data_IF_714947039700
#
_entry.id   IF_714947039700
#
_cell.length_a   1.000
_cell.length_b   1.000
_cell.length_c   1.000
_cell.angle_alpha   90.00
_cell.angle_beta   90.00
_cell.angle_gamma   90.00
#
_symmetry.space_group_name_H-M   'P 1'
#
loop_
_entity.id
_entity.type
_entity.pdbx_description
1 polymer ?
#
# COMPACT_ATOMS: atom_id res chain seq x y z
N UNK A 1 35.08 60.59 -33.62
CA UNK A 1 34.24 60.16 -32.44
C UNK A 1 33.35 58.37 -32.88
N UNK A 2 33.77 57.79 -32.82
CA UNK A 2 32.92 55.78 -32.98
C UNK A 2 32.02 56.00 -31.88
N UNK A 3 31.37 55.78 -31.27
CA UNK A 3 30.51 55.58 -30.48
C UNK A 3 30.73 53.54 -30.82
N UNK A 4 31.04 52.79 -29.62
CA UNK A 4 30.69 51.63 -29.75
C UNK A 4 29.61 51.19 -29.08
N UNK A 5 28.13 50.79 -29.42
CA UNK A 5 27.21 50.29 -28.82
C UNK A 5 27.17 49.43 -28.02
N UNK A 6 27.42 48.03 -26.72
CA UNK A 6 27.34 47.05 -25.96
C UNK A 6 26.06 46.40 -26.70
N UNK A 7 26.70 45.06 -26.94
CA UNK A 7 26.08 43.93 -27.53
C UNK A 7 25.40 43.36 -26.10
N UNK A 8 24.11 43.25 -25.94
CA UNK A 8 23.75 42.26 -24.59
C UNK A 8 23.16 41.36 -25.21
N UNK A 9 24.25 39.96 -24.71
CA UNK A 9 23.98 38.78 -25.24
C UNK A 9 22.99 38.01 -24.03
N UNK A 10 22.01 37.98 -24.76
CA UNK A 10 20.76 37.48 -23.73
C UNK A 10 20.83 36.12 -23.77
N UNK A 11 21.04 35.14 -22.72
CA UNK A 11 21.62 33.87 -22.25
C UNK A 11 20.05 33.40 -22.15
N UNK A 12 19.18 32.77 -22.57
CA UNK A 12 18.54 31.53 -22.74
C UNK A 12 18.84 30.71 -21.86
N UNK A 13 18.63 30.72 -20.46
CA UNK A 13 18.83 29.51 -20.00
C UNK A 13 17.52 28.53 -20.46
N UNK A 14 17.72 27.39 -20.48
CA UNK A 14 17.05 25.99 -20.54
C UNK A 14 15.92 26.03 -19.44
N UNK A 15 15.02 26.17 -20.09
CA UNK A 15 13.89 26.16 -19.31
C UNK A 15 13.70 24.92 -18.30
N UNK A 16 13.31 24.91 -17.20
CA UNK A 16 13.12 23.74 -15.84
C UNK A 16 12.15 23.34 -16.82
N UNK A 17 11.53 21.94 -17.17
CA UNK A 17 10.58 21.31 -17.81
C UNK A 17 9.65 21.29 -16.83
N UNK A 18 8.53 22.01 -16.56
CA UNK A 18 7.52 21.94 -15.77
C UNK A 18 6.99 20.39 -15.58
N UNK A 19 7.04 19.92 -14.60
CA UNK A 19 6.71 18.47 -14.17
C UNK A 19 5.09 18.65 -14.27
N UNK A 20 4.55 18.53 -15.24
CA UNK A 20 2.88 18.72 -15.22
C UNK A 20 2.43 17.56 -13.98
N UNK A 21 2.08 17.49 -13.02
CA UNK A 21 1.44 16.54 -12.44
C UNK A 21 0.24 15.24 -12.91
N UNK A 22 0.45 14.34 -12.66
CA UNK A 22 -0.49 13.56 -13.34
C UNK A 22 -2.05 14.71 -12.92
N UNK A 23 -2.71 14.76 -14.33
CA UNK A 23 -4.06 15.04 -14.09
C UNK A 23 -5.29 13.82 -14.15
N UNK A 24 -4.93 12.87 -13.82
CA UNK A 24 -6.13 11.51 -13.93
C UNK A 24 -7.13 11.74 -13.05
N UNK A 25 -8.20 10.92 -13.05
CA UNK A 25 -9.47 11.16 -11.53
C UNK A 25 -8.69 10.35 -10.67
N UNK A 26 -9.30 11.06 -9.67
CA UNK A 26 -8.67 10.26 -8.43
C UNK A 26 -9.51 9.52 -7.73
N UNK A 27 -8.97 7.76 -8.15
CA UNK A 27 -10.21 7.15 -7.43
C UNK A 27 -9.40 6.30 -6.20
N UNK A 28 -10.13 5.80 -5.45
CA UNK A 28 -10.39 4.51 -4.46
C UNK A 28 -10.29 3.30 -4.73
N UNK A 29 -9.69 2.66 -4.63
CA UNK A 29 -9.87 1.19 -5.21
C UNK A 29 -9.24 0.16 -4.00
N UNK A 30 -10.00 -1.17 -4.29
CA UNK A 30 -9.87 -1.98 -2.75
C UNK A 30 -9.01 -3.45 -3.63
N UNK A 31 -8.99 -4.03 -3.18
CA UNK A 31 -7.90 -5.30 -3.40
C UNK A 31 -9.10 -6.25 -4.21
N UNK A 32 -8.83 -6.41 -5.56
CA UNK A 32 -9.85 -7.45 -6.12
C UNK A 32 -9.08 -8.63 -6.89
N UNK A 33 -8.46 -9.23 -6.35
CA UNK A 33 -7.55 -10.12 -6.29
C UNK A 33 -6.34 -10.55 -5.59
N UNK A 34 -6.59 -11.81 -5.51
CA UNK A 34 -5.88 -12.83 -4.51
C UNK A 34 -4.22 -13.07 -5.43
N UNK A 35 -3.17 -12.83 -5.44
CA UNK A 35 -2.23 -12.96 -6.17
C UNK A 35 -1.16 -13.80 -5.63
N UNK A 36 -0.64 -13.99 -3.88
CA UNK A 36 0.16 -15.25 -3.49
C UNK A 36 -0.22 -14.46 -2.09
N UNK A 37 0.02 -15.46 -0.95
CA UNK A 37 -0.32 -15.20 0.75
C UNK A 37 0.55 -16.67 0.84
N UNK A 38 2.01 -16.03 1.88
CA UNK A 38 2.36 -17.23 2.78
C UNK A 38 1.72 -18.44 3.29
N UNK A 39 0.75 -18.14 3.95
CA UNK A 39 -0.14 -18.84 4.48
C UNK A 39 -1.74 -18.22 4.75
N UNK A 40 -2.37 -19.33 5.48
CA UNK A 40 -4.07 -18.76 5.39
C UNK A 40 -4.58 -19.89 6.54
N UNK A 41 -5.61 -19.41 7.35
CA UNK A 41 -6.18 -20.14 8.29
C UNK A 41 -6.45 -21.19 7.52
N UNK A 42 -7.47 -21.05 6.52
CA UNK A 42 -8.24 -22.08 5.38
C UNK A 42 -8.31 -21.41 4.30
N UNK A 43 -9.29 -22.01 3.62
CA UNK A 43 -9.49 -22.06 2.21
C UNK A 43 -10.67 -21.14 2.15
N UNK A 44 -11.42 -21.22 3.21
CA UNK A 44 -12.94 -20.53 3.50
C UNK A 44 -13.27 -19.29 4.36
N UNK A 45 -13.11 -19.33 5.63
CA UNK A 45 -13.00 -18.77 6.82
C UNK A 45 -11.69 -18.23 6.79
N UNK A 46 -11.26 -17.01 7.62
CA UNK A 46 -10.15 -16.42 7.64
C UNK A 46 -9.19 -16.87 6.17
N UNK A 47 -9.24 -16.98 5.01
CA UNK A 47 -8.53 -16.86 3.90
C UNK A 47 -8.43 -15.59 3.31
N UNK A 48 -7.14 -15.74 2.39
CA UNK A 48 -6.52 -14.27 1.78
C UNK A 48 -7.83 -13.87 0.41
N UNK A 49 -8.93 -14.62 0.64
CA UNK A 49 -9.77 -14.20 -0.52
C UNK A 49 -11.18 -12.85 1.09
N UNK A 50 -10.95 -12.90 2.33
CA UNK A 50 -11.39 -12.17 2.99
C UNK A 50 -10.76 -10.86 3.40
N UNK A 51 -9.61 -10.71 2.72
CA UNK A 51 -8.57 -9.54 2.60
C UNK A 51 -9.38 -8.23 1.23
N UNK A 52 -10.65 -9.14 0.42
CA UNK A 52 -10.40 -8.38 -1.19
C UNK A 52 -12.10 -7.52 -0.75
N UNK A 53 -11.79 -6.59 -1.59
CA UNK A 53 -13.16 -5.27 -1.58
C UNK A 53 -13.59 -4.66 -0.29
N UNK A 54 -14.69 -3.86 0.07
CA UNK A 54 -14.20 -3.52 1.08
C UNK A 54 -14.47 -3.64 2.17
N UNK A 55 -14.14 -3.26 3.32
CA UNK A 55 -13.98 -3.84 4.60
C UNK A 55 -15.15 -4.41 5.00
N UNK A 56 -15.64 -5.20 5.87
CA UNK A 56 -16.89 -5.97 6.40
C UNK A 56 -17.06 -6.61 7.69
N UNK A 57 -15.30 -6.58 8.39
CA UNK A 57 -15.54 -6.74 10.23
C UNK A 57 -15.06 -5.50 10.67
N UNK A 58 -14.26 -4.55 10.06
CA UNK A 58 -14.32 -3.25 10.53
C UNK A 58 -15.24 -2.44 10.56
N UNK A 59 -16.05 -1.44 11.39
CA UNK A 59 -14.59 -1.51 12.97
C UNK A 59 -14.69 -2.37 13.86
N UNK A 60 -15.32 -3.04 14.11
CA UNK A 60 -15.51 -4.63 14.88
C UNK A 60 -13.74 -5.02 15.44
N UNK A 61 -13.52 -5.45 16.56
CA UNK A 61 -12.21 -6.03 17.03
C UNK A 61 -12.16 -7.32 17.50
N UNK A 62 -11.52 -8.22 17.10
CA UNK A 62 -11.57 -9.65 17.33
C UNK A 62 -10.98 -10.62 15.97
N UNK A 63 -11.10 -11.91 16.80
CA UNK A 63 -10.71 -13.20 15.92
C UNK A 63 -11.79 -13.31 14.99
N UNK A 64 -12.32 -12.03 14.28
CA UNK A 64 -13.88 -12.82 13.28
C UNK A 64 -12.77 -13.21 11.53
N UNK A 65 -14.02 -14.37 11.33
CA UNK A 65 -13.70 -15.13 10.37
C UNK A 65 -14.18 -14.24 8.72
N UNK A 66 -14.51 -13.20 8.73
CA UNK A 66 -14.42 -11.74 7.77
C UNK A 66 -13.43 -11.68 7.03
N UNK A 67 -11.94 -11.37 8.27
CA UNK A 67 -10.59 -11.06 7.99
C UNK A 67 -9.90 -12.14 7.68
N UNK A 68 -9.14 -11.86 6.88
CA UNK A 68 -7.44 -12.84 6.43
C UNK A 68 -6.76 -13.03 8.29
N UNK A 69 -6.36 -14.35 8.25
CA UNK A 69 -5.11 -14.59 9.02
C UNK A 69 -4.34 -15.86 8.60
N UNK A 70 -3.28 -15.75 9.10
CA UNK A 70 -2.30 -16.75 8.70
C UNK A 70 -2.54 -17.86 9.09
N UNK A 71 -1.82 -18.98 8.89
CA UNK A 71 -2.25 -20.31 9.11
C UNK A 71 -1.75 -20.62 11.10
N UNK A 72 -1.15 -20.49 11.11
CA UNK A 72 -0.16 -20.29 12.71
C UNK A 72 -0.44 -18.93 12.88
N UNK A 73 -0.35 -18.21 14.67
CA UNK A 73 -0.34 -16.79 15.05
C UNK A 73 0.88 -16.07 14.80
N UNK A 74 1.47 -16.92 15.54
CA UNK A 74 3.31 -16.53 15.65
C UNK A 74 4.61 -17.19 14.89
N UNK A 75 4.20 -18.16 14.35
CA UNK A 75 5.26 -19.09 13.63
C UNK A 75 6.39 -18.62 12.97
N UNK A 76 5.91 -17.83 11.92
CA UNK A 76 7.01 -17.13 10.90
C UNK A 76 6.28 -15.90 10.40
N UNK A 77 7.06 -15.29 9.76
CA UNK A 77 6.60 -13.77 8.83
C UNK A 77 5.54 -14.07 7.81
N UNK A 78 4.90 -13.88 7.72
CA UNK A 78 3.75 -13.96 6.44
C UNK A 78 3.90 -12.54 5.76
N UNK A 79 3.19 -13.13 4.65
CA UNK A 79 3.07 -11.81 3.27
C UNK A 79 1.59 -12.13 2.75
N UNK A 80 0.70 -10.91 2.46
CA UNK A 80 -0.18 -10.68 1.72
C UNK A 80 0.17 -10.17 0.11
N UNK A 81 0.13 -10.84 -0.74
CA UNK A 81 -0.09 -9.84 -1.99
C UNK A 81 -1.05 -9.97 -3.35
N UNK A 82 -1.48 -8.79 -3.16
CA UNK A 82 -3.14 -8.16 -3.96
C UNK A 82 -3.40 -7.57 -4.72
N UNK A 83 -4.07 -8.03 -5.81
CA UNK A 83 -4.01 -6.86 -6.77
C UNK A 83 -5.51 -5.92 -7.32
N UNK A 84 -5.33 -4.88 -8.10
CA UNK A 84 -6.36 -4.32 -8.37
C UNK A 84 -6.52 -3.98 -9.69
N UNK A 85 -8.05 -3.87 -9.94
CA UNK A 85 -8.72 -4.30 -11.07
C UNK A 85 -7.70 -3.12 -12.22
N UNK A 86 -7.46 -1.62 -11.83
CA UNK A 86 -7.35 -0.78 -12.47
C UNK A 86 -5.75 -0.25 -12.08
N UNK A 87 -4.56 0.14 -12.85
CA UNK A 87 -3.33 0.14 -12.20
C UNK A 87 -3.81 1.75 -12.48
N UNK A 88 -3.08 2.28 -11.52
CA UNK A 88 -3.05 3.61 -10.75
C UNK A 88 -1.50 4.25 -10.28
N UNK A 89 -1.47 5.63 -9.71
CA UNK A 89 -0.96 6.63 -9.55
C UNK A 89 -1.17 6.02 -7.69
N UNK A 90 -0.36 6.03 -6.55
CA UNK A 90 -0.62 5.75 -5.52
C UNK A 90 -0.06 7.09 -4.77
N UNK A 91 -1.15 7.93 -3.78
CA UNK A 91 -0.99 8.73 -3.08
C UNK A 91 -1.18 8.58 -1.39
N UNK A 92 -2.33 7.22 -1.05
CA UNK A 92 -2.16 6.48 0.03
C UNK A 92 -2.94 5.07 0.23
N UNK A 93 -2.14 4.81 1.31
CA UNK A 93 -2.23 3.06 1.09
C UNK A 93 -3.40 2.97 2.71
N UNK A 94 -4.67 2.23 2.45
CA UNK A 94 -5.30 2.00 3.79
C UNK A 94 -4.78 0.45 4.06
N UNK A 95 -4.59 -0.10 5.01
CA UNK A 95 -5.10 -1.73 5.65
C UNK A 95 -6.20 -1.24 6.65
N UNK A 96 -6.67 -2.26 6.68
CA UNK A 96 -8.05 -2.49 7.50
C UNK A 96 -7.55 -3.62 8.42
N UNK A 97 -6.75 -3.24 9.97
CA UNK A 97 -6.59 -4.57 10.55
C UNK A 97 -7.56 -4.71 11.70
N UNK A 98 -8.14 -5.61 12.21
CA UNK A 98 -9.09 -5.87 12.67
C UNK A 98 -9.04 -6.98 13.93
N UNK A 99 -8.07 -7.56 14.15
CA UNK A 99 -7.03 -8.02 15.34
C UNK A 99 -5.63 -7.99 15.60
N UNK A 100 -5.21 -8.03 16.62
CA UNK A 100 -3.20 -7.74 16.94
C UNK A 100 -2.73 -6.55 16.15
N UNK A 101 -3.17 -5.36 15.55
CA UNK A 101 -2.61 -4.87 14.70
C UNK A 101 -1.28 -3.86 15.28
N UNK A 102 -0.37 -4.20 13.52
CA UNK A 102 0.79 -3.88 13.81
C UNK A 102 1.70 -4.71 13.68
N UNK A 103 1.52 -5.54 12.96
CA UNK A 103 2.79 -6.17 12.82
C UNK A 103 3.04 -5.95 11.11
N UNK A 104 2.15 -5.21 10.34
CA UNK A 104 2.57 -4.90 8.72
C UNK A 104 3.83 -3.63 9.08
N UNK A 105 5.05 -4.51 8.73
CA UNK A 105 6.44 -3.85 8.77
C UNK A 105 6.56 -3.09 8.01
N UNK A 106 6.46 -3.93 6.34
CA UNK A 106 6.68 -3.43 5.18
C UNK A 106 5.76 -3.70 4.42
N UNK A 107 5.78 -2.53 3.47
CA UNK A 107 4.68 -2.41 1.93
C UNK A 107 5.28 -2.40 0.80
N UNK A 108 4.95 -2.63 -0.15
CA UNK A 108 5.63 -3.07 -1.47
C UNK A 108 4.63 -3.13 -2.49
N UNK A 109 4.91 -1.59 -3.75
CA UNK A 109 3.91 -1.61 -4.52
C UNK A 109 4.77 -2.35 -6.31
N UNK A 110 3.69 -2.74 -6.79
CA UNK A 110 4.23 -3.16 -8.23
C UNK A 110 3.97 -2.44 -9.25
N UNK A 111 4.98 -2.19 -9.33
CA UNK A 111 5.08 -0.93 -10.88
C UNK A 111 4.72 -2.10 -12.28
N UNK A 112 2.88 -1.72 -12.88
CA UNK A 112 2.29 -1.86 -13.47
C UNK A 112 2.84 -2.01 -15.34
N UNK A 113 3.68 -1.37 -15.32
CA UNK A 113 4.77 -1.72 -17.14
C UNK A 113 6.27 -2.44 -16.31
N UNK A 114 7.23 -2.27 -15.43
CA UNK A 114 8.19 -3.01 -15.38
C UNK A 114 8.11 -4.18 -14.81
N UNK A 115 6.76 -4.67 -13.95
CA UNK A 115 6.44 -5.62 -13.09
C UNK A 115 7.70 -5.76 -11.84
N UNK A 116 8.55 -4.90 -11.25
CA UNK A 116 9.03 -4.64 -10.13
C UNK A 116 8.32 -4.18 -8.94
N UNK A 117 8.89 -4.76 -8.32
CA UNK A 117 8.44 -4.23 -6.87
C UNK A 117 8.97 -3.20 -6.22
N UNK A 118 8.51 -2.01 -5.31
CA UNK A 118 8.92 -1.02 -5.20
C UNK A 118 8.51 -0.74 -3.68
N UNK A 119 9.78 -0.69 -2.58
CA UNK A 119 9.31 -0.49 -1.01
C UNK A 119 8.85 1.28 -1.38
N UNK A 120 7.47 0.72 -0.37
CA UNK A 120 7.09 2.32 -0.11
C UNK A 120 6.80 2.71 0.85
N UNK A 121 6.70 1.65 2.20
CA UNK A 121 7.24 1.68 3.18
C UNK A 121 7.68 0.40 4.31
N UNK A 122 8.65 0.97 5.42
CA UNK A 122 9.77 0.03 5.56
C UNK A 122 9.82 0.44 7.09
N UNK A 123 9.03 -0.16 8.46
CA UNK A 123 9.27 0.44 9.75
C UNK A 123 9.39 -0.93 10.64
N UNK A 124 9.84 -0.84 12.08
CA UNK A 124 9.74 -1.83 12.60
C UNK A 124 8.06 -1.99 13.29
N UNK A 125 7.34 -3.42 13.86
CA UNK A 125 6.54 -3.61 13.47
C UNK A 125 6.05 -2.55 15.26
N UNK A 126 4.36 -2.31 15.18
CA UNK A 126 4.49 -1.61 16.66
C UNK A 126 3.44 -2.74 17.61
N UNK A 127 4.62 -2.65 18.56
CA UNK A 127 4.11 -4.00 19.27
C UNK A 127 2.98 -3.42 20.77
N UNK A 128 2.95 -2.00 20.81
CA UNK A 128 2.87 -0.69 21.58
C UNK A 128 0.82 -0.61 21.31
N UNK A 129 0.36 -0.68 20.43
CA UNK A 129 -1.39 -0.95 19.71
C UNK A 129 -1.89 -0.99 20.86
N UNK A 130 -3.13 -0.34 21.11
CA UNK A 130 -4.34 -1.26 21.86
C UNK A 130 -5.00 -2.02 21.26
N UNK A 131 -5.77 -3.13 21.95
CA UNK A 131 -6.31 -3.95 21.64
C UNK A 131 -7.82 -3.29 20.84
N UNK A 132 -7.54 -2.46 19.83
CA UNK A 132 -8.90 -2.00 18.55
C UNK A 132 -8.58 -2.05 17.45
N UNK A 133 -9.76 -2.47 16.60
CA UNK A 133 -9.39 -2.43 14.87
C UNK A 133 -8.78 -1.07 14.92
N UNK A 134 -8.24 -0.86 13.29
CA UNK A 134 -7.41 0.16 12.94
C UNK A 134 -7.54 0.57 11.35
N UNK A 135 -7.49 1.55 11.08
CA UNK A 135 -7.21 1.55 9.57
C UNK A 135 -5.36 2.15 9.66
N UNK A 136 -4.57 1.39 9.45
CA UNK A 136 -3.16 1.53 8.86
C UNK A 136 -3.32 1.95 8.03
N UNK A 137 -2.82 3.70 7.76
CA UNK A 137 -2.81 4.77 6.64
C UNK A 137 -1.31 4.81 6.45
N UNK A 138 -0.80 5.18 5.06
CA UNK A 138 0.34 5.35 4.42
C UNK A 138 0.43 6.54 3.60
N UNK A 139 0.61 7.49 4.16
CA UNK A 139 0.58 8.62 2.94
C UNK A 139 2.13 8.76 2.00
N UNK A 140 1.38 8.52 1.02
CA UNK A 140 2.97 8.91 -0.13
C UNK A 140 3.18 10.40 -0.78
N UNK A 141 4.26 10.68 -1.12
CA UNK A 141 4.31 11.44 -2.73
C UNK A 141 3.98 10.54 -3.39
N UNK A 142 3.13 11.20 -4.25
CA UNK A 142 2.39 10.34 -4.88
C UNK A 142 3.15 9.48 -5.92
N UNK A 143 3.54 8.61 -6.46
CA UNK A 143 4.02 7.62 -7.23
C UNK A 143 3.91 8.15 -8.80
N UNK A 144 5.66 8.15 -8.97
CA UNK A 144 5.94 8.53 -10.42
C UNK A 144 5.35 7.45 -11.79
N UNK A 145 5.01 6.23 -10.62
CA UNK A 145 4.07 4.67 -11.71
C UNK A 145 3.49 4.61 -11.52
N UNK A 146 2.23 3.84 -12.45
CA UNK A 146 1.12 3.12 -11.81
C UNK A 146 1.26 2.09 -11.05
N UNK A 147 0.96 1.70 -10.11
CA UNK A 147 0.57 0.51 -9.23
C UNK A 147 -0.50 -0.52 -10.07
N UNK A 148 -0.15 -1.75 -9.78
CA UNK A 148 -1.48 -2.87 -10.24
C UNK A 148 -1.65 -3.99 -9.27
N UNK A 149 -0.64 -3.72 -8.53
CA UNK A 149 -0.74 -4.88 -7.51
C UNK A 149 0.20 -4.59 -6.02
N UNK A 150 -0.48 -5.33 -4.71
CA UNK A 150 0.24 -4.49 -3.54
C UNK A 150 0.97 -5.78 -2.82
N UNK A 151 2.27 -5.74 -1.81
CA UNK A 151 2.51 -6.74 -1.08
C UNK A 151 2.47 -6.41 0.22
N UNK A 152 2.35 -7.02 0.98
CA UNK A 152 2.10 -6.43 2.64
C UNK A 152 3.06 -7.90 3.12
N UNK A 153 4.31 -7.10 4.20
CA UNK A 153 5.29 -8.21 4.63
C UNK A 153 4.86 -7.91 6.27
N UNK A 154 4.75 -9.05 6.68
CA UNK A 154 3.91 -9.10 8.13
C UNK A 154 4.63 -10.23 8.99
N UNK A 155 5.33 -9.22 10.56
CA UNK A 155 6.28 -9.43 11.21
C UNK A 155 5.47 -10.13 12.11
N UNK A 156 4.28 -11.02 12.31
CA UNK A 156 3.98 -12.22 13.06
C UNK A 156 4.41 -12.03 14.30
N UNK A 157 5.82 -12.83 14.13
CA UNK A 157 6.21 -13.32 15.82
C UNK A 157 6.56 -12.13 16.33
N UNK A 158 6.57 -11.00 16.04
CA UNK A 158 6.81 -9.44 16.63
C UNK A 158 5.26 -9.03 17.32
N UNK A 159 3.95 -9.42 17.23
CA UNK A 159 2.86 -8.80 17.50
C UNK A 159 2.01 -9.96 17.61
N UNK A 160 2.20 -10.56 19.11
CA UNK A 160 1.67 -12.12 19.64
C UNK A 160 0.09 -11.89 19.35
N UNK A 161 -0.34 -12.94 18.87
CA UNK A 161 -1.43 -14.52 18.22
C UNK A 161 -1.41 -13.66 16.48
N UNK A 162 -3.03 -13.89 16.23
CA UNK A 162 -3.46 -13.47 14.46
C UNK A 162 -3.66 -12.27 14.67
N UNK A 163 -2.82 -11.91 13.65
CA UNK A 163 -3.23 -10.27 13.14
C UNK A 163 -3.45 -10.14 11.78
N UNK A 164 -5.24 -10.06 11.89
CA UNK A 164 -5.73 -10.04 10.96
C UNK A 164 -5.93 -8.97 9.90
N UNK A 165 -6.24 -8.93 8.27
CA UNK A 165 -6.09 -8.17 7.83
C UNK A 165 -8.18 -8.10 7.03
N UNK A 166 -8.67 -7.40 7.26
CA UNK A 166 -10.28 -7.51 6.41
C UNK A 166 -10.20 -6.60 4.98
N UNK A 167 -9.50 -5.60 4.85
CA UNK A 167 -9.34 -5.05 3.91
C UNK A 167 -8.13 -4.20 3.32
N UNK A 168 -7.78 -4.27 2.17
CA UNK A 168 -6.97 -3.27 1.27
C UNK A 168 -7.28 -2.24 0.60
N UNK A 169 -7.01 -1.35 0.93
CA UNK A 169 -7.46 0.12 -0.45
C UNK A 169 -6.35 0.79 -0.93
N UNK A 170 -6.20 1.34 -2.04
CA UNK A 170 -5.16 2.58 -2.71
C UNK A 170 -6.03 3.27 -3.09
N UNK A 171 -5.21 5.31 -2.96
CA UNK A 171 -6.14 5.89 -3.87
C UNK A 171 -4.97 7.06 -4.42
N UNK A 172 -5.44 6.98 -5.38
CA UNK A 172 -4.41 8.03 -6.09
C UNK A 172 -4.94 8.38 -7.32
N UNK A 173 -4.30 8.22 -9.21
CA UNK A 173 -5.01 8.70 -10.56
C UNK A 173 -5.21 7.56 -10.98
N UNK A 174 -5.78 7.84 -12.25
CA UNK A 174 -6.35 6.30 -12.97
C UNK A 174 -5.23 6.96 -14.23
#
# INVERSE_FOLDING_TARGET
>A
MKLFAPIVLLLLLPGCSDFEPFKGEKIKQYASAVIGYSSQWSSGDWSAQRALGEENVYPEYGDLSGAWASFTADGQREFLVLGFTESQTVKKIEVFETYNPGAVDSIFLRNSETQKWITVYAKAPRTDLPGEARVFSVHLIETQYKADAIRLAINSPAVAGWNEIDAVAITGQK
#
